data_IF_518451749803
#
_entry.id   IF_518451749803
#
_cell.length_a   1.000
_cell.length_b   1.000
_cell.length_c   1.000
_cell.angle_alpha   90.00
_cell.angle_beta   90.00
_cell.angle_gamma   90.00
#
_symmetry.space_group_name_H-M   'P 1'
#
loop_
_entity.id
_entity.type
_entity.pdbx_description
1 polymer ?
#
# COMPACT_ATOMS: atom_id res chain seq x y z
N UNK A 1 -29.74 10.08 0.76
CA UNK A 1 -27.96 9.54 0.83
C UNK A 1 -27.33 8.87 1.65
N UNK A 2 -26.72 7.83 2.02
CA UNK A 2 -26.11 7.71 2.78
C UNK A 2 -24.90 8.17 3.01
N UNK A 3 -24.28 8.94 4.49
CA UNK A 3 -23.13 9.95 4.53
C UNK A 3 -22.53 8.68 4.52
N UNK A 4 -20.78 9.10 3.99
CA UNK A 4 -19.55 8.20 4.32
C UNK A 4 -18.98 8.67 5.26
N UNK A 5 -18.73 7.98 5.86
CA UNK A 5 -17.75 7.95 7.16
C UNK A 5 -16.62 7.49 7.22
N UNK A 6 -16.35 6.79 6.16
CA UNK A 6 -14.96 5.75 7.20
C UNK A 6 -14.38 5.35 5.33
N UNK A 7 -13.04 5.30 5.43
CA UNK A 7 -11.99 4.75 4.18
C UNK A 7 -11.19 3.51 4.96
N UNK A 8 -11.78 2.49 3.84
CA UNK A 8 -10.84 1.16 4.16
C UNK A 8 -9.75 1.27 2.81
N UNK A 9 -8.38 1.63 3.31
CA UNK A 9 -7.69 1.63 2.43
C UNK A 9 -6.71 0.08 2.67
N UNK A 10 -5.93 -0.31 1.25
CA UNK A 10 -5.46 -1.27 1.47
C UNK A 10 -4.10 -1.12 0.34
N UNK A 11 -3.18 -1.30 0.81
CA UNK A 11 -1.79 -1.22 0.10
C UNK A 11 -0.62 -2.71 -0.07
N UNK A 12 -0.70 -2.54 -1.53
CA UNK A 12 -0.01 -4.03 -1.93
C UNK A 12 1.68 -3.22 -1.00
N UNK A 13 2.34 -4.29 -0.50
CA UNK A 13 3.35 -4.21 0.23
C UNK A 13 4.74 -3.89 -0.78
N UNK A 14 4.87 -4.67 -2.61
CA UNK A 14 6.05 -4.60 -3.12
C UNK A 14 5.96 -3.14 -4.04
N UNK A 15 4.50 -2.84 -4.58
CA UNK A 15 4.57 -2.20 -5.45
C UNK A 15 4.14 -0.91 -5.35
N UNK A 16 3.37 -0.39 -3.72
CA UNK A 16 2.83 0.22 -3.24
C UNK A 16 1.31 0.60 -3.67
N UNK A 17 1.10 -0.45 -4.35
CA UNK A 17 -0.81 0.17 -5.07
C UNK A 17 -1.13 0.07 -3.78
N UNK A 18 -1.83 0.98 -4.09
CA UNK A 18 -3.41 1.48 -3.47
C UNK A 18 -4.60 1.25 -3.90
N UNK A 19 -5.51 0.74 -2.94
CA UNK A 19 -6.94 0.92 -3.45
C UNK A 19 -7.26 0.87 -2.14
N UNK A 20 -8.54 1.91 -2.33
CA UNK A 20 -9.29 2.70 -1.45
C UNK A 20 -10.72 2.42 -1.35
N UNK A 21 -11.55 2.44 -0.42
CA UNK A 21 -13.21 2.14 -0.52
C UNK A 21 -14.02 3.54 0.56
N UNK A 22 -14.70 3.87 -0.15
CA UNK A 22 -15.53 5.00 0.75
C UNK A 22 -16.66 4.36 1.59
N UNK A 23 -16.77 4.00 2.82
CA UNK A 23 -17.94 3.11 3.31
C UNK A 23 -18.99 4.27 4.51
N UNK A 24 -20.08 3.87 4.26
CA UNK A 24 -21.26 4.35 5.59
C UNK A 24 -21.32 3.51 6.61
N UNK A 25 -20.96 2.69 6.40
CA UNK A 25 -20.63 1.60 7.65
C UNK A 25 -19.60 0.58 7.51
N UNK A 26 -18.99 0.07 8.46
CA UNK A 26 -17.38 -0.88 8.25
C UNK A 26 -18.27 -2.17 7.91
N UNK A 27 -18.51 -2.85 7.41
CA UNK A 27 -19.11 -4.38 7.02
C UNK A 27 -18.07 -5.36 6.94
N UNK A 28 -18.09 -6.85 7.48
CA UNK A 28 -17.16 -8.10 6.62
C UNK A 28 -17.26 -8.07 5.51
N UNK A 29 -18.14 -7.52 4.46
CA UNK A 29 -18.42 -7.88 3.21
C UNK A 29 -17.10 -7.44 3.03
N UNK A 30 -17.35 -5.71 2.56
CA UNK A 30 -16.79 -4.72 2.22
C UNK A 30 -15.04 -5.42 2.44
N UNK A 31 -14.75 -5.57 3.53
CA UNK A 31 -13.29 -5.71 4.19
C UNK A 31 -13.13 -6.98 3.31
N UNK A 32 -14.24 -8.23 3.35
CA UNK A 32 -13.14 -9.18 2.21
C UNK A 32 -13.24 -9.29 0.30
N UNK A 33 -14.06 -8.04 -0.05
CA UNK A 33 -14.16 -7.48 -1.16
C UNK A 33 -12.48 -6.43 -1.54
N UNK A 34 -12.03 -5.96 -0.78
CA UNK A 34 -10.70 -5.29 -0.68
C UNK A 34 -9.78 -6.70 -0.93
N UNK A 35 -9.45 -7.80 -0.11
CA UNK A 35 -8.40 -8.65 -0.18
C UNK A 35 -8.88 -9.55 -1.02
N UNK A 36 -10.11 -9.50 -1.89
CA UNK A 36 -9.91 -10.09 -3.57
C UNK A 36 -9.63 -8.91 -4.33
N UNK A 37 -9.34 -7.56 -4.27
CA UNK A 37 -8.87 -6.95 -5.29
C UNK A 37 -7.52 -7.05 -5.68
N UNK A 38 -7.08 -7.74 -4.79
CA UNK A 38 -5.39 -8.23 -4.34
C UNK A 38 -5.08 -9.12 -4.92
N UNK A 39 -5.82 -10.25 -5.04
CA UNK A 39 -5.80 -11.47 -5.38
C UNK A 39 -5.27 -12.82 -4.07
N UNK A 40 -4.32 -13.46 -4.49
CA UNK A 40 -4.09 -14.07 -3.51
C UNK A 40 -2.97 -13.65 -1.93
N UNK A 41 -3.09 -13.54 -1.38
CA UNK A 41 -2.50 -13.02 -0.25
C UNK A 41 -1.63 -13.78 0.69
N UNK A 42 -0.23 -13.99 0.60
CA UNK A 42 0.36 -15.06 2.06
C UNK A 42 0.44 -14.54 2.95
N UNK A 43 0.26 -13.01 3.13
CA UNK A 43 0.67 -12.15 4.76
C UNK A 43 -0.82 -10.61 4.14
N UNK A 44 -1.29 -10.88 5.22
CA UNK A 44 -2.09 -9.65 5.72
C UNK A 44 -1.40 -8.26 6.93
N UNK A 45 -0.73 -7.88 6.49
CA UNK A 45 -0.64 -6.62 7.62
C UNK A 45 -1.46 -5.76 8.33
N UNK A 46 -2.49 -5.93 9.09
CA UNK A 46 -3.46 -4.87 9.64
C UNK A 46 -2.95 -4.40 10.80
N UNK A 47 -3.78 -2.74 11.13
CA UNK A 47 -3.92 -2.96 12.51
C UNK A 47 -4.40 -3.60 13.59
N UNK A 48 -4.90 -2.79 15.17
CA UNK A 48 -4.83 -3.53 15.67
C UNK A 48 -7.09 -3.57 15.81
N UNK A 49 -7.25 -3.07 14.91
CA UNK A 49 -8.58 -3.09 14.65
C UNK A 49 -9.43 -4.07 15.38
N UNK A 50 -10.62 -3.90 15.51
CA UNK A 50 -11.64 -5.12 16.11
C UNK A 50 -12.06 -6.11 14.86
N UNK A 51 -12.39 -5.10 13.46
CA UNK A 51 -13.13 -5.68 12.73
C UNK A 51 -11.84 -6.87 11.37
N UNK A 52 -10.79 -6.35 11.76
CA UNK A 52 -9.68 -7.16 11.65
C UNK A 52 -8.96 -8.77 12.29
N UNK A 53 -9.53 -8.26 13.53
CA UNK A 53 -9.22 -9.25 14.70
C UNK A 53 -10.01 -10.58 14.27
N UNK A 54 -11.60 -10.45 15.05
CA UNK A 54 -12.43 -11.26 15.49
C UNK A 54 -12.95 -11.03 13.66
N UNK A 55 -14.05 -10.47 13.20
CA UNK A 55 -14.96 -10.65 12.38
C UNK A 55 -14.36 -11.46 11.70
N UNK A 56 -12.95 -10.95 11.09
CA UNK A 56 -12.18 -11.65 9.76
C UNK A 56 -11.54 -12.87 10.13
N UNK A 57 -11.32 -13.03 11.33
CA UNK A 57 -10.24 -14.51 11.45
C UNK A 57 -10.58 -16.16 10.89
N UNK A 58 -11.93 -16.20 10.82
CA UNK A 58 -12.03 -17.80 10.20
C UNK A 58 -11.88 -17.60 8.36
N UNK A 59 -11.79 -16.13 8.03
CA UNK A 59 -11.63 -15.74 6.63
C UNK A 59 -9.85 -16.27 6.46
N UNK A 60 -9.66 -15.47 6.96
CA UNK A 60 -7.85 -15.52 7.02
C UNK A 60 -7.68 -17.15 7.18
N UNK A 61 -7.80 -17.73 8.12
CA UNK A 61 -7.95 -19.21 8.20
C UNK A 61 -8.02 -19.85 7.44
N UNK A 62 -9.36 -19.72 7.08
CA UNK A 62 -9.82 -20.51 5.99
C UNK A 62 -9.03 -20.60 4.34
N UNK A 63 -8.37 -19.57 4.26
CA UNK A 63 -7.46 -19.06 2.86
C UNK A 63 -6.28 -19.06 3.20
N UNK A 64 -5.74 -19.44 4.43
CA UNK A 64 -4.38 -19.77 4.73
C UNK A 64 -3.51 -18.29 4.78
N UNK A 65 -4.30 -17.47 4.47
CA UNK A 65 -3.67 -15.84 4.49
C UNK A 65 -3.06 -15.95 6.66
N UNK A 66 -1.86 -15.95 6.30
CA UNK A 66 -1.19 -15.21 7.55
C UNK A 66 -1.35 -13.75 7.95
N UNK A 67 -2.23 -13.23 9.27
CA UNK A 67 -2.72 -12.06 9.53
C UNK A 67 -1.31 -11.98 10.66
N UNK A 68 -0.38 -11.00 9.79
CA UNK A 68 0.48 -9.62 11.18
C UNK A 68 0.08 -8.88 11.92
N UNK A 69 0.07 -8.56 12.55
CA UNK A 69 -0.98 -7.12 13.48
C UNK A 69 0.75 -6.56 13.42
N UNK A 70 0.07 -5.04 14.00
CA UNK A 70 1.25 -4.05 13.88
C UNK A 70 1.47 -4.25 15.56
N UNK A 71 2.87 -4.42 16.16
CA UNK A 71 2.88 -4.27 17.56
C UNK A 71 2.87 -2.94 17.76
N UNK A 72 4.00 -2.32 16.69
CA UNK A 72 3.88 -0.50 17.09
C UNK A 72 2.32 0.26 16.95
N UNK A 73 2.74 1.02 17.42
CA UNK A 73 1.87 2.34 16.65
C UNK A 73 2.32 2.51 15.07
N UNK A 74 1.94 1.67 14.06
CA UNK A 74 1.97 2.18 12.93
C UNK A 74 2.23 4.10 13.23
N UNK A 75 3.09 5.18 13.02
CA UNK A 75 3.14 6.41 13.12
C UNK A 75 1.66 6.92 12.04
N UNK A 76 0.41 7.15 12.79
CA UNK A 76 -0.27 7.56 12.04
C UNK A 76 -0.16 8.99 11.47
N UNK A 77 0.19 8.79 10.06
CA UNK A 77 0.36 10.07 9.76
C UNK A 77 -1.60 10.41 9.26
N UNK A 78 -1.63 11.66 10.16
CA UNK A 78 -2.54 12.14 10.25
C UNK A 78 -2.88 12.90 9.25
N UNK A 79 -3.40 11.79 7.85
CA UNK A 79 -3.85 13.00 6.73
C UNK A 79 -4.66 14.43 7.34
N UNK A 80 -4.23 15.35 7.14
CA UNK A 80 -5.06 16.56 7.58
C UNK A 80 -5.57 16.54 6.01
N UNK A 81 -7.10 15.84 5.97
CA UNK A 81 -8.15 16.70 4.98
C UNK A 81 -8.19 17.98 4.78
N UNK A 82 -7.45 18.99 4.18
CA UNK A 82 -7.70 20.34 4.65
C UNK A 82 -8.94 20.79 4.55
N UNK A 83 -9.04 22.69 3.96
CA UNK A 83 -10.41 23.00 3.97
C UNK A 83 -11.50 22.18 3.52
N UNK A 84 -11.64 20.92 2.98
CA UNK A 84 -12.60 19.94 2.42
C UNK A 84 -13.26 19.49 3.81
N UNK A 85 -13.93 20.16 4.07
CA UNK A 85 -14.93 19.75 5.47
C UNK A 85 -16.40 18.98 4.49
N UNK A 86 -16.44 17.76 4.10
CA UNK A 86 -17.31 16.79 4.21
C UNK A 86 -17.07 16.58 2.49
N UNK A 87 -16.50 16.84 2.06
CA UNK A 87 -16.13 16.29 0.47
C UNK A 87 -15.18 15.79 0.02
N UNK A 88 -14.93 15.46 1.02
CA UNK A 88 -13.12 14.35 0.42
C UNK A 88 -13.83 12.94 0.40
N UNK A 89 -15.11 12.17 0.36
CA UNK A 89 -15.31 11.02 -0.69
C UNK A 89 -15.71 11.30 -1.99
N UNK A 90 -15.68 12.57 -2.73
CA UNK A 90 -15.76 13.22 -4.13
C UNK A 90 -14.33 13.53 -4.61
N UNK A 91 -13.46 13.76 -3.71
CA UNK A 91 -11.66 13.83 -3.93
C UNK A 91 -11.19 12.36 -3.59
N UNK A 92 -11.46 11.72 -3.21
CA UNK A 92 -11.02 10.50 -2.58
C UNK A 92 -10.51 9.65 -4.55
N UNK A 93 -11.37 9.42 -5.73
CA UNK A 93 -10.50 9.00 -6.88
C UNK A 93 -9.61 9.83 -7.19
N UNK A 94 -9.76 10.94 -7.45
CA UNK A 94 -8.28 11.84 -8.03
C UNK A 94 -7.02 11.89 -6.49
N UNK A 95 -7.64 11.92 -5.69
CA UNK A 95 -6.43 11.44 -4.69
C UNK A 95 -5.89 10.20 -4.78
N UNK A 96 -6.50 8.58 -5.07
CA UNK A 96 -5.91 7.74 -5.41
C UNK A 96 -4.81 7.65 -6.89
N UNK A 97 -5.77 8.38 -7.64
CA UNK A 97 -5.13 8.84 -9.21
C UNK A 97 -4.21 9.10 -9.08
N UNK A 98 -3.81 10.18 -8.44
CA UNK A 98 -2.28 10.60 -7.95
C UNK A 98 -1.29 10.37 -7.41
N UNK A 99 -1.86 9.52 -6.36
CA UNK A 99 -1.19 8.74 -5.58
C UNK A 99 -0.13 7.17 -6.92
N UNK A 100 -1.29 6.80 -7.61
CA UNK A 100 -1.19 6.05 -8.41
C UNK A 100 0.05 6.20 -9.79
N UNK A 101 -0.21 7.30 -10.19
CA UNK A 101 0.46 7.91 -11.27
C UNK A 101 1.56 8.85 -11.21
N UNK A 102 2.04 9.23 -9.68
CA UNK A 102 2.74 9.97 -9.83
C UNK A 102 4.19 9.33 -9.34
N UNK A 103 5.42 9.56 -9.54
CA UNK A 103 6.93 8.69 -8.97
C UNK A 103 7.19 8.74 -7.91
N UNK A 104 7.18 7.43 -7.19
CA UNK A 104 7.86 7.56 -5.64
C UNK A 104 9.60 7.85 -5.81
N UNK A 105 9.34 9.26 -5.11
CA UNK A 105 10.60 10.24 -4.72
C UNK A 105 11.95 8.86 -4.77
N UNK A 106 11.33 7.46 -4.17
CA UNK A 106 12.48 6.94 -3.68
C UNK A 106 12.95 5.70 -4.55
N UNK A 107 12.05 5.02 -5.50
CA UNK A 107 11.80 4.07 -6.74
C UNK A 107 12.26 4.86 -8.02
N UNK A 108 11.82 6.14 -8.59
CA UNK A 108 12.04 6.98 -10.13
C UNK A 108 10.34 6.36 -10.64
N UNK A 109 9.95 5.16 -10.21
CA UNK A 109 8.72 4.19 -11.19
C UNK A 109 6.88 4.82 -10.29
N UNK A 110 6.20 4.87 -10.93
CA UNK A 110 5.12 5.30 -10.80
C UNK A 110 4.69 3.83 -10.05
N UNK A 111 3.62 3.66 -9.26
CA UNK A 111 2.80 2.24 -9.08
C UNK A 111 2.08 1.94 -10.08
N UNK A 112 1.65 2.67 -11.23
CA UNK A 112 0.75 2.45 -12.08
C UNK A 112 1.95 1.12 -12.98
N UNK A 113 2.87 1.87 -13.30
CA UNK A 113 3.63 1.43 -14.10
C UNK A 113 4.45 -0.17 -13.46
N UNK A 114 4.44 0.04 -12.26
CA UNK A 114 4.70 -0.93 -11.37
C UNK A 114 3.64 -2.46 -11.79
N UNK A 115 2.55 -2.16 -11.71
CA UNK A 115 1.55 -2.96 -12.04
C UNK A 115 0.91 -2.92 -13.54
N UNK A 116 0.87 -2.19 -13.94
CA UNK A 116 0.62 -2.18 -15.58
C UNK A 116 1.70 -2.86 -16.46
N UNK A 117 2.82 -2.47 -16.18
CA UNK A 117 3.80 -2.74 -16.77
C UNK A 117 4.42 -1.35 -17.92
N UNK A 118 3.71 -0.31 -18.04
CA UNK A 118 3.38 1.01 -18.84
C UNK A 118 3.33 2.04 -17.94
N UNK A 119 3.68 3.58 -18.17
CA UNK A 119 3.47 4.62 -17.64
C UNK A 119 1.80 4.87 -17.78
N UNK A 120 1.28 5.38 -16.71
CA UNK A 120 -0.03 5.52 -16.99
C UNK A 120 -0.59 6.69 -18.14
N UNK A 121 -1.63 7.05 -18.82
CA UNK A 121 -1.80 8.16 -19.77
C UNK A 121 -2.61 9.60 -18.75
N UNK A 122 -1.78 10.40 -18.29
CA UNK A 122 -2.58 11.28 -17.69
C UNK A 122 -3.24 11.80 -18.37
N UNK A 123 -4.21 12.66 -17.81
CA UNK A 123 -5.69 13.29 -18.01
C UNK A 123 -4.73 14.61 -19.08
N UNK A 124 -3.77 15.36 -18.19
CA UNK A 124 -2.86 16.39 -19.12
C UNK A 124 -2.02 16.05 -20.02
N UNK A 125 -1.94 14.98 -20.68
CA UNK A 125 -1.29 13.80 -21.99
C UNK A 125 -2.48 14.50 -23.19
N UNK A 126 -4.17 13.62 -22.30
CA UNK A 126 -5.22 13.78 -23.33
C UNK A 126 -5.05 15.23 -23.92
N UNK A 127 -5.73 15.87 -23.40
CA UNK A 127 -5.86 17.88 -23.37
C UNK A 127 -4.86 18.01 -24.16
N UNK A 128 -3.68 17.71 -24.14
CA UNK A 128 -2.26 18.90 -24.68
C UNK A 128 -2.07 17.77 -25.75
N UNK A 129 -2.54 16.48 -26.16
CA UNK A 129 -2.31 15.78 -27.46
C UNK A 129 -0.99 15.34 -27.56
N UNK A 130 -0.15 14.67 -26.35
CA UNK A 130 1.09 14.40 -26.08
C UNK A 130 1.38 13.50 -27.35
N UNK A 131 2.88 13.22 -27.94
CA UNK A 131 2.95 12.49 -28.74
C UNK A 131 2.60 10.64 -28.51
N UNK A 132 2.84 10.51 -27.46
CA UNK A 132 1.69 9.19 -27.22
C UNK A 132 0.44 9.05 -27.49
N UNK A 133 -0.52 10.00 -26.96
CA UNK A 133 -1.90 10.11 -27.78
C UNK A 133 -1.86 10.45 -29.20
N UNK A 134 -0.44 10.90 -29.75
CA UNK A 134 -1.20 11.38 -31.10
C UNK A 134 -1.17 10.10 -31.97
N UNK A 135 0.14 9.60 -31.83
CA UNK A 135 0.52 8.83 -32.66
C UNK A 135 -0.07 7.24 -32.06
N UNK A 136 -1.06 7.37 -30.77
CA UNK A 136 -1.81 5.82 -30.81
C UNK A 136 -1.63 4.50 -31.72
N UNK A 137 -1.25 3.97 -32.22
CA UNK A 137 -1.93 2.97 -32.69
C UNK A 137 -2.11 1.47 -32.23
N UNK A 138 -3.44 0.97 -31.72
CA UNK A 138 -3.24 -0.42 -31.20
C UNK A 138 -2.87 -1.47 -31.71
N UNK A 139 -2.80 -1.88 -32.96
CA UNK A 139 -2.26 -2.87 -33.26
C UNK A 139 -0.66 -2.99 -33.36
N UNK A 140 -0.02 -1.63 -33.62
CA UNK A 140 0.79 -1.36 -33.25
C UNK A 140 1.90 -1.81 -31.77
N UNK A 141 0.84 -1.08 -30.90
CA UNK A 141 1.32 -1.13 -29.36
C UNK A 141 1.24 -2.17 -28.56
N UNK A 142 0.19 -3.31 -29.33
CA UNK A 142 0.09 -4.63 -28.53
C UNK A 142 1.35 -5.55 -28.58
N UNK A 143 2.59 -5.25 -28.90
CA UNK A 143 3.40 -6.52 -28.75
C UNK A 143 4.38 -5.50 -27.93
N UNK A 144 5.05 -4.06 -28.03
CA UNK A 144 5.41 -3.44 -26.90
C UNK A 144 5.09 -3.59 -25.26
N UNK A 145 3.64 -3.85 -25.50
CA UNK A 145 2.58 -3.66 -23.89
C UNK A 145 3.07 -5.50 -23.70
N UNK A 146 2.99 -6.49 -24.32
CA UNK A 146 3.34 -7.80 -23.90
C UNK A 146 4.77 -7.85 -23.50
N UNK A 147 6.09 -7.53 -24.08
CA UNK A 147 7.22 -7.19 -23.38
C UNK A 147 7.39 -6.85 -22.37
N UNK A 148 6.78 -5.79 -22.39
CA UNK A 148 6.61 -4.74 -20.93
C UNK A 148 5.90 -5.43 -19.60
N UNK A 149 4.97 -6.22 -20.00
CA UNK A 149 4.88 -7.40 -19.49
C UNK A 149 5.23 -8.35 -18.73
N UNK A 150 6.08 -8.77 -19.42
CA UNK A 150 7.19 -9.72 -19.59
C UNK A 150 7.97 -9.84 -18.89
N UNK A 151 8.52 -8.17 -18.56
CA UNK A 151 9.57 -7.36 -18.28
C UNK A 151 9.33 -6.95 -16.68
N UNK A 152 8.02 -6.86 -16.09
CA UNK A 152 7.34 -6.45 -14.93
C UNK A 152 8.18 -7.38 -13.91
N UNK A 153 8.31 -8.57 -14.02
CA UNK A 153 8.99 -9.19 -12.35
C UNK A 153 10.17 -8.66 -12.15
N UNK A 154 11.08 -8.52 -13.54
CA UNK A 154 12.59 -8.10 -13.36
C UNK A 154 12.64 -6.89 -12.53
N UNK A 155 11.75 -6.06 -12.98
CA UNK A 155 11.29 -4.31 -12.69
C UNK A 155 10.96 -4.70 -10.91
N UNK A 156 9.75 -5.31 -10.94
CA UNK A 156 9.56 -5.62 -9.27
C UNK A 156 10.77 -6.18 -8.34
N UNK A 157 11.59 -7.03 -8.78
CA UNK A 157 12.95 -7.56 -7.87
C UNK A 157 13.66 -6.76 -7.94
N UNK A 158 14.03 -5.46 -8.84
CA UNK A 158 14.92 -4.12 -8.53
C UNK A 158 14.32 -3.52 -7.61
N UNK A 159 12.92 -3.36 -7.55
CA UNK A 159 11.95 -2.83 -6.34
C UNK A 159 11.96 -2.90 -5.00
N UNK A 160 12.36 -4.93 -5.07
CA UNK A 160 11.67 -5.21 -3.83
C UNK A 160 13.31 -4.83 -3.02
N UNK A 161 14.49 -5.14 -4.18
CA UNK A 161 15.39 -5.16 -3.06
C UNK A 161 15.77 -3.66 -2.85
N UNK A 162 15.45 -2.38 -3.33
CA UNK A 162 15.49 -1.15 -3.17
C UNK A 162 14.75 -0.80 -1.58
N UNK A 163 13.52 -1.36 -2.00
CA UNK A 163 12.58 -1.34 -0.42
C UNK A 163 12.91 -2.15 0.51
N UNK A 164 13.61 -3.20 0.29
CA UNK A 164 14.32 -3.95 1.53
C UNK A 164 15.60 -3.51 2.08
N UNK A 165 16.49 -3.27 1.02
CA UNK A 165 17.55 -2.15 1.63
C UNK A 165 17.21 -1.07 2.29
N UNK A 166 16.19 -0.10 2.34
CA UNK A 166 16.13 0.81 2.75
C UNK A 166 15.64 0.48 4.27
N UNK A 167 14.37 -0.28 4.44
CA UNK A 167 13.76 -1.02 5.46
C UNK A 167 15.12 -1.37 6.28
N UNK A 168 15.88 -1.82 6.27
CA UNK A 168 17.28 -2.34 6.73
C UNK A 168 17.91 -0.77 7.11
N UNK A 169 18.09 0.31 6.64
CA UNK A 169 18.52 1.38 7.49
C UNK A 169 17.75 2.16 7.64
N UNK A 170 16.54 2.09 7.58
CA UNK A 170 15.82 2.53 8.75
C UNK A 170 15.48 2.06 10.00
N UNK A 171 15.59 0.76 9.60
CA UNK A 171 15.43 -0.32 11.34
C UNK A 171 17.21 -0.15 11.85
N UNK A 172 18.27 0.08 11.16
CA UNK A 172 19.90 0.27 11.56
C UNK A 172 19.50 1.70 12.48
N UNK A 173 19.11 2.71 11.67
CA UNK A 173 18.65 4.04 12.52
C UNK A 173 17.65 4.15 13.71
N UNK A 174 16.74 3.44 13.86
CA UNK A 174 15.96 3.24 14.85
C UNK A 174 16.56 2.42 16.16
N UNK A 175 17.51 0.94 15.79
CA UNK A 175 18.40 0.45 16.84
C UNK A 175 19.37 0.89 17.15
N UNK A 176 19.77 1.76 16.56
CA UNK A 176 21.29 2.76 16.72
C UNK A 176 20.85 3.73 18.30
N UNK A 177 19.42 4.16 17.93
CA UNK A 177 18.96 5.12 19.25
C UNK A 177 18.44 4.95 20.37
N UNK A 178 17.89 3.54 19.83
CA UNK A 178 17.77 2.87 21.52
C UNK A 178 18.71 2.53 22.21
N UNK A 179 18.90 3.19 23.38
CA UNK A 179 19.66 2.25 24.39
C UNK A 179 19.71 1.22 24.83
N UNK A 180 20.91 0.75 24.94
CA UNK A 180 20.85 -0.88 25.35
C UNK A 180 20.62 -0.63 26.89
N UNK A 181 19.98 -1.41 27.37
CA UNK A 181 19.24 -1.39 29.00
C UNK A 181 20.29 -3.14 29.06
N UNK A 182 21.48 -2.50 29.54
CA UNK A 182 22.54 -3.61 30.25
C UNK A 182 21.46 -3.98 31.74
N UNK A 183 20.74 -5.06 32.09
CA UNK A 183 20.27 -5.52 33.20
C UNK A 183 21.55 -5.94 34.23
N UNK A 184 21.76 -4.39 35.18
CA UNK A 184 22.09 -4.49 36.44
C UNK A 184 21.98 -6.09 37.75
N UNK A 185 23.05 -6.74 37.21
CA UNK A 185 22.73 -7.81 37.76
C UNK A 185 22.94 -6.99 39.20
N UNK A 186 21.73 -6.97 39.67
CA UNK A 186 21.41 -7.31 41.43
C UNK A 186 21.85 -8.73 41.47
N UNK A 187 23.05 -8.69 42.74
CA UNK A 187 23.32 -10.11 43.70
C UNK A 187 22.28 -9.71 45.21
N UNK A 188 21.15 -10.62 44.71
CA UNK A 188 20.79 -10.86 46.05
C UNK A 188 21.43 -11.74 46.91
N UNK A 189 21.81 -11.03 48.22
CA UNK A 189 22.64 -12.27 49.23
C UNK A 189 21.28 -13.30 49.87
N UNK A 190 21.75 -14.00 49.64
CA UNK A 190 21.10 -15.27 50.30
C UNK A 190 21.25 -14.97 51.97
N UNK A 191 20.20 -14.56 52.62
CA UNK A 191 20.80 -15.10 53.83
C UNK A 191 20.21 -16.48 54.34
N UNK A 192 21.49 -17.12 54.86
CA UNK A 192 21.00 -18.11 56.00
C UNK A 192 20.46 -18.11 57.47
#
# INVERSE_FOLDING_TARGET
MTQKKFIVVAMEYFTKWIEAETLATITERQMKLIVYIFGVHRLILTDNGICFRENLKNFYTHRQIALAQSSVKMPQKKWSVGEAKGTWPEELPGTLWALQTTAHTVIGETTFSLVYGTEAVIPVEIGMRSHRTQHFEEGVNQEPIRLNLDLIDGFREVVEIKNATRAQQVARYYNSKVKKIVPSRRSYPMKY
#
